data_IF_332415490667
#
_entry.id   IF_332415490667
#
_cell.length_a   1.000
_cell.length_b   1.000
_cell.length_c   1.000
_cell.angle_alpha   90.00
_cell.angle_beta   90.00
_cell.angle_gamma   90.00
#
_symmetry.space_group_name_H-M   'P 1'
#
loop_
_entity.id
_entity.type
_entity.pdbx_description
1 polymer ?
#
# COMPACT_ATOMS: atom_id res chain seq x y z
N UNK A 1 -43.01 -8.63 -4.02
CA UNK A 1 -41.54 -8.79 -4.23
C UNK A 1 -41.30 -10.26 -5.10
N UNK A 2 -40.66 -10.10 -6.22
CA UNK A 2 -40.73 -11.72 -7.26
C UNK A 2 -38.86 -12.03 -6.06
N UNK A 3 -39.59 -13.83 -6.10
CA UNK A 3 -38.10 -14.31 -5.04
C UNK A 3 -36.52 -14.23 -5.29
N UNK A 4 -36.62 -13.56 -6.98
CA UNK A 4 -35.12 -13.08 -7.14
C UNK A 4 -34.59 -11.78 -6.62
N UNK A 5 -35.76 -10.80 -5.97
CA UNK A 5 -35.54 -9.38 -5.46
C UNK A 5 -35.12 -10.04 -3.90
N UNK A 6 -35.88 -10.83 -3.41
CA UNK A 6 -35.76 -11.53 -1.90
C UNK A 6 -34.17 -12.10 -1.81
N UNK A 7 -33.87 -12.86 -2.91
CA UNK A 7 -32.74 -13.66 -3.05
C UNK A 7 -31.47 -12.09 -3.01
N UNK A 8 -31.66 -11.74 -4.19
CA UNK A 8 -30.92 -10.38 -3.92
C UNK A 8 -30.84 -9.35 -3.06
N UNK A 9 -31.60 -9.21 -2.05
CA UNK A 9 -31.64 -8.57 -0.77
C UNK A 9 -30.98 -9.14 0.30
N UNK A 10 -31.57 -10.18 0.32
CA UNK A 10 -30.46 -11.28 1.25
C UNK A 10 -29.15 -11.26 1.27
N UNK A 11 -28.22 -11.42 0.06
CA UNK A 11 -27.33 -11.53 -0.29
C UNK A 11 -26.37 -10.11 -0.11
N UNK A 12 -27.19 -8.85 0.00
CA UNK A 12 -26.78 -7.70 -0.08
C UNK A 12 -26.85 -7.04 1.38
N UNK A 13 -27.64 -7.55 2.30
CA UNK A 13 -27.79 -7.60 4.01
C UNK A 13 -26.51 -8.20 4.56
N UNK A 14 -26.26 -9.60 3.78
CA UNK A 14 -25.26 -10.31 4.54
C UNK A 14 -24.01 -10.05 4.22
N UNK A 15 -23.74 -9.44 2.61
CA UNK A 15 -22.38 -9.07 2.23
C UNK A 15 -21.77 -7.78 3.49
N UNK A 16 -23.19 -6.73 3.23
CA UNK A 16 -22.81 -5.48 3.98
C UNK A 16 -22.40 -5.48 5.97
N UNK A 17 -23.22 -6.47 6.05
CA UNK A 17 -22.54 -7.27 7.35
C UNK A 17 -21.37 -7.96 7.78
N UNK A 18 -21.02 -8.52 6.88
CA UNK A 18 -19.70 -9.48 7.01
C UNK A 18 -18.89 -8.51 6.54
N UNK A 19 -18.62 -7.55 5.66
CA UNK A 19 -17.69 -6.13 5.69
C UNK A 19 -17.73 -5.60 6.66
N UNK A 20 -18.61 -5.09 7.70
CA UNK A 20 -18.89 -4.67 8.99
C UNK A 20 -18.31 -5.23 9.85
N UNK A 21 -18.30 -6.60 9.80
CA UNK A 21 -17.73 -7.26 11.07
C UNK A 21 -16.13 -7.64 10.94
N UNK A 22 -15.81 -7.41 9.41
CA UNK A 22 -14.41 -7.60 8.69
C UNK A 22 -13.91 -6.49 9.35
N UNK A 23 -14.35 -5.41 9.05
CA UNK A 23 -13.79 -3.65 9.53
C UNK A 23 -13.76 -3.82 11.25
N UNK A 24 -14.67 -4.49 11.71
CA UNK A 24 -14.50 -4.24 13.73
C UNK A 24 -13.08 -5.39 13.88
N UNK A 25 -13.20 -6.41 13.52
CA UNK A 25 -12.25 -7.38 13.53
C UNK A 25 -10.71 -6.48 13.08
N UNK A 26 -10.81 -5.61 12.18
CA UNK A 26 -9.53 -5.37 11.96
C UNK A 26 -9.10 -3.96 12.97
N UNK A 27 -10.12 -2.92 13.18
CA UNK A 27 -9.71 -2.46 14.01
C UNK A 27 -9.74 -2.87 15.25
N UNK A 28 -10.33 -3.69 16.22
CA UNK A 28 -9.71 -4.65 17.65
C UNK A 28 -8.24 -4.69 17.27
N UNK A 29 -8.23 -5.03 16.31
CA UNK A 29 -6.35 -5.61 16.18
C UNK A 29 -5.35 -4.87 15.85
N UNK A 30 -6.23 -3.52 16.10
CA UNK A 30 -4.87 -2.48 15.66
C UNK A 30 -4.61 -2.26 14.12
N UNK A 31 -5.27 -2.77 13.67
CA UNK A 31 -5.18 -2.59 11.74
C UNK A 31 -5.05 -0.95 11.88
N UNK A 32 -3.95 -0.55 11.08
CA UNK A 32 -3.90 0.57 11.02
C UNK A 32 -4.13 0.58 9.24
N UNK A 33 -4.76 1.33 8.40
CA UNK A 33 -4.88 0.81 7.13
C UNK A 33 -3.73 1.92 6.75
N UNK A 34 -3.21 0.80 5.72
CA UNK A 34 -1.91 0.83 5.28
C UNK A 34 -1.71 3.21 4.91
N UNK A 35 -0.80 3.42 5.16
CA UNK A 35 -0.45 5.20 4.44
C UNK A 35 -0.52 4.98 3.09
N UNK A 36 -1.33 5.54 1.83
CA UNK A 36 -1.25 6.03 0.85
C UNK A 36 -0.09 6.55 0.25
N UNK A 37 0.65 7.28 0.96
CA UNK A 37 2.35 7.75 1.17
C UNK A 37 2.75 7.64 1.78
N UNK A 38 3.89 7.58 2.15
CA UNK A 38 5.05 7.37 3.09
C UNK A 38 5.89 8.47 2.59
N UNK A 39 6.35 9.05 4.14
CA UNK A 39 7.75 9.67 3.63
C UNK A 39 9.44 9.15 3.27
N UNK A 40 10.10 10.13 3.61
CA UNK A 40 11.56 9.37 3.20
C UNK A 40 12.07 8.25 4.68
N UNK A 41 11.66 9.24 5.84
CA UNK A 41 11.36 8.14 6.92
C UNK A 41 10.79 6.98 6.94
N UNK A 42 9.57 6.84 6.62
CA UNK A 42 8.89 5.91 6.64
C UNK A 42 8.96 4.78 5.56
N UNK A 43 9.82 5.04 4.35
CA UNK A 43 10.50 4.19 3.57
C UNK A 43 12.00 3.92 3.72
N UNK A 44 12.76 4.44 4.49
CA UNK A 44 13.81 4.03 4.81
C UNK A 44 13.87 2.63 6.02
N UNK A 45 12.96 3.15 7.36
CA UNK A 45 12.21 2.29 8.03
C UNK A 45 11.73 0.89 6.97
N UNK A 46 10.85 0.59 6.32
CA UNK A 46 10.90 -0.20 5.70
C UNK A 46 12.17 -1.34 4.65
N UNK A 47 12.82 -0.40 3.94
CA UNK A 47 13.53 -0.46 2.93
C UNK A 47 15.29 -1.19 4.15
N UNK A 48 15.02 -0.78 5.23
CA UNK A 48 16.00 -0.66 6.31
C UNK A 48 17.38 -0.59 6.22
N UNK A 49 17.52 1.03 5.56
CA UNK A 49 18.54 1.71 5.06
C UNK A 49 18.56 2.94 5.95
N UNK A 50 19.43 3.50 5.71
CA UNK A 50 19.74 5.20 6.58
C UNK A 50 19.00 6.22 5.20
N UNK A 51 18.82 7.23 6.27
CA UNK A 51 17.51 8.48 5.66
C UNK A 51 18.47 8.96 4.48
N UNK A 52 20.13 9.18 4.80
CA UNK A 52 20.49 9.77 3.46
C UNK A 52 20.72 8.93 2.37
N UNK A 53 20.85 7.25 2.47
CA UNK A 53 20.76 6.56 1.48
C UNK A 53 19.37 6.72 0.28
N UNK A 54 18.51 6.88 1.51
CA UNK A 54 17.14 6.67 0.83
C UNK A 54 16.84 8.03 -0.04
N UNK A 55 17.11 9.43 0.87
CA UNK A 55 16.97 10.36 0.06
C UNK A 55 18.02 10.34 -1.35
N UNK A 56 18.99 9.69 -1.49
CA UNK A 56 20.01 9.73 -2.30
C UNK A 56 18.95 8.62 -3.68
N UNK A 57 18.14 7.56 -3.04
CA UNK A 57 17.71 6.41 -4.04
C UNK A 57 16.57 7.37 -4.64
N UNK A 58 15.71 8.23 -3.51
CA UNK A 58 14.57 9.01 -3.87
C UNK A 58 15.28 10.02 -5.44
N UNK A 59 16.81 10.49 -5.04
CA UNK A 59 16.91 11.73 -5.70
C UNK A 59 17.15 11.22 -7.43
N UNK A 60 17.88 9.88 -7.15
CA UNK A 60 17.89 8.40 -8.58
C UNK A 60 16.55 7.94 -8.87
N UNK A 61 15.61 8.33 -8.63
CA UNK A 61 14.24 7.85 -9.30
C UNK A 61 14.15 7.38 -10.30
N UNK A 62 14.41 8.38 -11.11
CA UNK A 62 14.34 8.13 -12.51
C UNK A 62 15.43 7.35 -13.18
N UNK A 63 16.38 6.67 -12.70
CA UNK A 63 17.06 5.65 -13.35
C UNK A 63 17.31 4.33 -12.31
N UNK A 64 16.04 4.58 -11.10
CA UNK A 64 16.40 3.40 -10.65
C UNK A 64 14.54 2.61 -10.50
N UNK A 65 14.09 3.47 -11.10
CA UNK A 65 12.67 3.28 -11.25
C UNK A 65 11.77 3.92 -9.79
N UNK A 66 12.08 3.85 -8.80
CA UNK A 66 11.95 3.99 -7.73
C UNK A 66 10.39 4.93 -7.69
N UNK A 67 9.36 4.53 -7.18
CA UNK A 67 8.05 5.54 -7.58
C UNK A 67 8.08 6.53 -6.36
N UNK A 68 8.39 7.66 -7.06
CA UNK A 68 8.25 9.24 -6.24
C UNK A 68 7.43 9.89 -6.76
N UNK A 69 6.75 11.15 -5.82
CA UNK A 69 6.00 11.92 -5.98
C UNK A 69 6.76 13.26 -5.50
N UNK A 70 7.24 13.84 -5.92
CA UNK A 70 7.69 15.15 -5.92
C UNK A 70 6.60 16.17 -5.72
N UNK A 71 6.29 17.16 -4.57
CA UNK A 71 5.46 18.03 -4.46
C UNK A 71 6.55 19.34 -3.52
N UNK A 72 6.24 20.04 -4.81
CA UNK A 72 7.69 20.98 -4.25
C UNK A 72 8.88 20.71 -3.88
N UNK A 73 9.05 20.76 -2.46
CA UNK A 73 10.45 20.92 -1.58
C UNK A 73 9.78 19.06 -1.06
N UNK A 74 8.45 18.48 -0.52
CA UNK A 74 8.23 17.07 -0.29
C UNK A 74 8.54 16.13 -1.27
N UNK A 75 9.07 14.95 -0.61
CA UNK A 75 9.00 13.69 -1.27
C UNK A 75 7.96 12.94 -0.44
N UNK A 76 7.43 12.11 -1.74
CA UNK A 76 6.05 11.02 -1.09
C UNK A 76 6.83 10.06 -1.95
N UNK A 77 6.49 9.02 -1.33
CA UNK A 77 6.57 7.52 -1.64
C UNK A 77 5.25 7.07 -2.07
N UNK A 78 4.61 6.63 -3.01
CA UNK A 78 3.37 5.59 -2.89
C UNK A 78 3.68 4.13 -2.36
N UNK A 79 2.86 3.80 -1.22
CA UNK A 79 3.35 2.40 -0.30
C UNK A 79 3.51 1.33 -1.55
N UNK A 80 2.05 1.36 -2.13
CA UNK A 80 1.70 0.41 -3.41
C UNK A 80 2.59 0.42 -4.40
N UNK A 81 3.28 1.36 -4.63
CA UNK A 81 4.39 1.58 -5.38
C UNK A 81 5.74 1.20 -5.25
N UNK A 82 6.07 1.50 -3.74
CA UNK A 82 7.37 0.75 -3.14
C UNK A 82 7.37 -0.91 -3.43
N UNK A 83 6.02 -1.51 -2.48
CA UNK A 83 5.83 -2.78 -2.52
C UNK A 83 6.02 -3.57 -3.81
N UNK A 84 5.79 -3.31 -4.54
CA UNK A 84 5.59 -3.23 -6.37
C UNK A 84 7.32 -3.44 -6.58
N UNK A 85 7.46 -2.01 -6.50
CA UNK A 85 9.65 -1.66 -6.94
C UNK A 85 10.39 -3.20 -5.82
N UNK A 86 10.06 -3.55 -5.12
CA UNK A 86 10.57 -4.17 -3.96
C UNK A 86 10.70 -5.49 -4.57
N UNK A 87 9.70 -5.95 -4.69
CA UNK A 87 9.10 -7.40 -5.78
C UNK A 87 9.78 -7.65 -6.99
N UNK A 88 10.38 -6.42 -7.39
CA UNK A 88 10.87 -6.12 -9.01
C UNK A 88 12.15 -6.28 -8.68
N UNK A 89 12.70 -5.91 -7.88
CA UNK A 89 13.91 -5.77 -7.37
C UNK A 89 14.79 -7.32 -6.63
N UNK A 90 14.16 -7.89 -6.07
CA UNK A 90 13.67 -8.83 -5.42
C UNK A 90 14.06 -10.26 -6.88
N UNK A 91 13.07 -9.90 -8.17
CA UNK A 91 12.67 -10.71 -8.91
C UNK A 91 13.88 -10.76 -9.83
N UNK A 92 14.10 -9.55 -10.49
CA UNK A 92 15.61 -8.96 -10.89
C UNK A 92 16.62 -9.45 -11.02
N UNK A 93 16.92 -9.72 -9.48
CA UNK A 93 18.16 -10.54 -8.97
C UNK A 93 18.19 -11.83 -8.77
N UNK A 94 16.74 -12.86 -9.01
CA UNK A 94 17.25 -14.45 -9.22
C UNK A 94 17.46 -15.03 -10.71
N UNK A 95 17.28 -13.72 -11.40
CA UNK A 95 16.98 -14.59 -12.57
C UNK A 95 18.49 -14.06 -13.53
N UNK A 96 19.43 -13.63 -12.88
CA UNK A 96 20.89 -13.76 -12.84
C UNK A 96 21.64 -14.69 -11.88
#
# INVERSE_FOLDING_TARGET
>A
MSMEESIRQIIREENEKHLQDIEKMLQSHGYKAQPKFLTVEETAEILRIGRTATYELCRQSEHNGLPVVKDGYKIRIPYNGLMTWIDQQANAKQAN
#
